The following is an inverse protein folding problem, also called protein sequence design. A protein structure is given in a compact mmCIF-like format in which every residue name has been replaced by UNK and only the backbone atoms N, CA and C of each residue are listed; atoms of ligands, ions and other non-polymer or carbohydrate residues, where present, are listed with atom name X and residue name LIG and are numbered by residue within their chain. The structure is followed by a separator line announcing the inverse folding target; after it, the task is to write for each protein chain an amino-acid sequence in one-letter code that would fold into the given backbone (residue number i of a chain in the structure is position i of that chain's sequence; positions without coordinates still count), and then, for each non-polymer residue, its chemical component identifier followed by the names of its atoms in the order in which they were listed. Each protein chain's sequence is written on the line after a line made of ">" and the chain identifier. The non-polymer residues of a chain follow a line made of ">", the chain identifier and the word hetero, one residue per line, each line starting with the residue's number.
data_IF_071297557758
#
_entry.id   IF_071297557758
#
_cell.length_a   1.000
_cell.length_b   1.000
_cell.length_c   1.000
_cell.angle_alpha   90.00
_cell.angle_beta   90.00
_cell.angle_gamma   90.00
#
_symmetry.space_group_name_H-M   'P 1'
#
loop_
_entity.id
_entity.type
_entity.pdbx_description
1 polymer ?
#
# COMPACT_ATOMS: atom_id res chain seq x y z
N UNK A 1 -5.77 -32.58 -18.81
CA UNK A 1 -5.05 -32.41 -18.39
C UNK A 1 -5.08 -30.58 -19.52
N UNK A 2 -5.71 -30.56 -20.63
CA UNK A 2 -5.48 -29.67 -21.35
C UNK A 2 -6.20 -28.21 -20.62
N UNK A 3 -7.03 -28.72 -19.71
CA UNK A 3 -8.10 -27.26 -19.17
C UNK A 3 -7.10 -26.57 -17.89
N UNK A 4 -6.29 -27.89 -17.48
CA UNK A 4 -6.13 -27.44 -15.40
C UNK A 4 -4.78 -26.35 -16.28
N UNK A 5 -3.94 -26.58 -17.82
CA UNK A 5 -3.07 -25.54 -18.28
C UNK A 5 -3.66 -24.18 -18.84
N UNK A 6 -4.95 -24.15 -19.30
CA UNK A 6 -5.56 -22.94 -19.49
C UNK A 6 -6.21 -22.26 -17.97
N UNK A 7 -6.75 -22.98 -17.00
CA UNK A 7 -6.87 -22.48 -15.67
C UNK A 7 -5.47 -21.19 -14.78
N UNK A 8 -4.06 -22.30 -15.20
CA UNK A 8 -3.06 -21.50 -14.96
C UNK A 8 -2.86 -20.75 -15.53
N UNK A 9 -2.69 -20.56 -16.91
CA UNK A 9 -2.78 -18.89 -17.76
C UNK A 9 -3.57 -18.70 -17.63
N UNK A 10 -4.60 -18.42 -16.85
CA UNK A 10 -5.93 -16.70 -17.22
C UNK A 10 -5.36 -16.30 -15.51
N UNK A 11 -4.80 -17.34 -14.15
CA UNK A 11 -4.09 -16.98 -13.01
C UNK A 11 -2.64 -15.76 -13.24
N UNK A 12 -2.57 -16.52 -14.77
CA UNK A 12 -0.63 -15.63 -15.04
C UNK A 12 -0.84 -14.28 -15.40
N UNK A 13 -2.46 -14.25 -15.89
CA UNK A 13 -2.21 -13.14 -16.96
C UNK A 13 -2.29 -11.86 -15.84
N UNK A 14 -2.73 -11.25 -14.60
CA UNK A 14 -2.66 -10.35 -13.57
C UNK A 14 -1.12 -10.25 -13.75
N UNK A 15 -0.17 -11.40 -13.16
CA UNK A 15 1.03 -11.20 -13.37
C UNK A 15 1.93 -10.89 -13.99
N UNK A 16 1.62 -11.30 -15.31
CA UNK A 16 2.39 -10.65 -16.85
C UNK A 16 1.45 -9.22 -17.40
N UNK A 17 0.34 -8.79 -16.73
CA UNK A 17 -0.06 -7.43 -16.92
C UNK A 17 1.22 -6.49 -15.75
N UNK A 18 1.35 -7.37 -14.57
CA UNK A 18 2.36 -6.27 -13.82
C UNK A 18 4.03 -6.41 -13.93
N UNK A 19 4.23 -7.11 -15.23
CA UNK A 19 5.63 -7.31 -15.76
C UNK A 19 5.95 -6.09 -16.84
N UNK A 20 5.21 -5.30 -17.28
CA UNK A 20 5.43 -3.93 -17.62
C UNK A 20 6.76 -2.86 -16.67
N UNK A 21 7.49 -3.97 -16.56
CA UNK A 21 8.58 -3.24 -15.79
C UNK A 21 9.21 -1.50 -15.96
N UNK A 22 9.42 -0.80 -15.03
CA UNK A 22 9.82 0.65 -15.83
C UNK A 22 11.12 0.67 -16.65
N UNK A 23 10.79 1.06 -17.67
CA UNK A 23 12.12 1.12 -18.63
C UNK A 23 12.85 2.29 -17.76
N UNK A 24 14.02 2.25 -17.23
CA UNK A 24 15.20 3.13 -16.25
C UNK A 24 15.76 3.91 -17.73
N UNK A 25 15.60 4.88 -18.50
CA UNK A 25 16.33 5.58 -19.28
C UNK A 25 17.18 6.75 -18.46
N UNK A 26 16.49 7.73 -17.63
CA UNK A 26 16.61 8.82 -16.83
C UNK A 26 16.54 8.51 -15.55
N UNK A 27 16.93 9.50 -14.64
CA UNK A 27 16.77 9.88 -12.61
C UNK A 27 15.48 9.95 -12.93
N UNK A 28 14.85 10.75 -13.59
CA UNK A 28 13.28 10.68 -13.19
C UNK A 28 12.38 9.15 -13.59
N UNK A 29 13.03 8.41 -14.30
CA UNK A 29 12.25 7.21 -14.96
C UNK A 29 12.81 6.45 -13.03
N UNK A 30 13.88 6.46 -13.09
CA UNK A 30 13.99 5.84 -11.25
C UNK A 30 13.29 5.76 -10.26
N UNK A 31 12.58 7.66 -9.58
CA UNK A 31 11.61 8.36 -9.13
C UNK A 31 10.79 7.30 -9.50
N UNK A 32 9.77 8.03 -10.38
CA UNK A 32 8.54 7.51 -11.19
C UNK A 32 8.23 6.19 -10.78
N UNK A 33 9.87 4.93 -10.73
CA UNK A 33 9.18 3.75 -10.60
C UNK A 33 9.50 3.29 -9.44
N UNK A 34 10.02 3.79 -8.39
CA UNK A 34 9.97 3.99 -6.98
C UNK A 34 8.58 3.95 -6.58
N UNK A 35 7.92 5.37 -7.10
CA UNK A 35 6.64 5.47 -6.89
C UNK A 35 5.67 4.61 -7.35
N UNK A 36 5.97 4.09 -8.45
CA UNK A 36 4.70 2.61 -8.85
C UNK A 36 5.07 1.80 -8.33
N UNK A 37 6.67 1.19 -7.44
CA UNK A 37 6.08 0.23 -6.76
C UNK A 37 5.85 0.31 -5.18
N UNK A 38 5.80 1.47 -4.28
CA UNK A 38 5.08 2.00 -3.16
C UNK A 38 3.72 2.39 -3.33
N UNK A 39 3.34 2.54 -4.60
CA UNK A 39 1.51 2.72 -4.88
C UNK A 39 1.13 1.30 -5.14
N UNK A 40 1.75 0.45 -5.20
CA UNK A 40 1.04 -1.19 -5.52
C UNK A 40 1.30 -1.53 -3.56
N UNK A 41 2.41 -1.40 -3.22
CA UNK A 41 2.91 -1.65 -1.81
C UNK A 41 1.69 -1.41 -0.61
N UNK A 42 1.51 -0.40 -0.84
CA UNK A 42 1.06 0.37 -0.10
C UNK A 42 -0.56 -0.27 0.92
N UNK A 43 -1.35 -0.36 -0.55
CA UNK A 43 -2.76 -1.22 -0.29
C UNK A 43 -2.39 -2.85 0.51
N UNK A 44 -1.45 -3.37 0.00
CA UNK A 44 -0.66 -4.80 0.73
C UNK A 44 -0.54 -4.39 1.64
N UNK A 45 0.20 -3.26 2.26
CA UNK A 45 0.48 -3.70 3.60
C UNK A 45 -0.71 -3.03 4.40
N UNK A 46 -1.38 -2.05 4.11
CA UNK A 46 -2.51 -1.85 4.95
C UNK A 46 -3.28 -2.47 4.99
N UNK A 47 -3.71 -3.46 4.48
CA UNK A 47 -4.45 -5.17 4.32
C UNK A 47 -3.62 -6.18 5.27
N UNK A 48 -2.46 -6.04 5.42
CA UNK A 48 -1.59 -6.76 6.64
C UNK A 48 -1.81 -6.39 7.69
N UNK A 49 -2.01 -5.18 7.49
CA UNK A 49 -1.89 -4.20 9.12
C UNK A 49 -3.57 -4.65 9.59
N UNK A 50 -4.16 -3.97 8.56
CA UNK A 50 -5.70 -4.65 9.28
C UNK A 50 -5.96 -6.08 9.79
N UNK A 51 -5.49 -7.22 8.76
CA UNK A 51 -5.28 -8.85 9.16
C UNK A 51 -4.89 -8.78 10.79
N UNK A 52 -3.50 -8.00 11.11
CA UNK A 52 -2.59 -8.49 12.22
C UNK A 52 -3.89 -7.95 13.37
N UNK A 53 -4.65 -6.39 13.06
CA UNK A 53 -5.12 -5.53 14.38
C UNK A 53 -6.39 -7.24 14.32
N UNK A 54 -6.75 -7.01 13.85
CA UNK A 54 -8.37 -8.21 13.69
C UNK A 54 -7.72 -9.43 14.61
N UNK A 55 -6.74 -9.51 13.73
CA UNK A 55 -6.25 -11.27 14.88
C UNK A 55 -5.64 -11.13 16.18
N UNK A 56 -5.19 -9.67 16.38
CA UNK A 56 -4.98 -9.33 18.06
C UNK A 56 -5.99 -8.89 18.58
N UNK A 57 -6.87 -8.49 17.96
CA UNK A 57 -8.16 -8.48 18.56
C UNK A 57 -9.00 -9.80 19.10
N UNK A 58 -9.50 -10.59 17.76
CA UNK A 58 -9.67 -11.88 18.11
C UNK A 58 -9.15 -12.75 19.30
N UNK A 59 -7.37 -12.58 19.58
CA UNK A 59 -6.60 -12.97 20.27
C UNK A 59 -7.46 -12.49 22.02
N UNK A 60 -7.60 -11.13 22.15
CA UNK A 60 -7.82 -10.36 23.36
C UNK A 60 -9.05 -10.86 23.40
N UNK A 61 -10.44 -11.14 22.48
CA UNK A 61 -11.67 -11.42 23.18
C UNK A 61 -11.85 -12.88 23.54
N UNK A 62 -11.42 -13.90 22.74
CA UNK A 62 -11.08 -15.20 23.03
C UNK A 62 -10.18 -15.64 24.17
N UNK A 63 -9.53 -15.03 24.55
CA UNK A 63 -8.58 -15.30 26.08
C UNK A 63 -9.14 -14.60 27.29
N UNK A 64 -10.52 -14.90 27.23
CA UNK A 64 -11.47 -15.11 28.46
C UNK A 64 -11.20 -15.65 29.60
N UNK A 65 -10.22 -15.89 30.45
CA UNK A 65 -9.63 -16.12 31.81
C UNK A 65 -7.75 -16.84 31.80
N UNK A 66 -7.30 -16.15 30.90
CA UNK A 66 -6.16 -16.31 31.00
C UNK A 66 -5.53 -14.68 30.76
N UNK A 67 -4.95 -14.23 31.78
CA UNK A 67 -4.13 -12.48 31.86
C UNK A 67 -3.13 -12.86 31.16
N UNK A 68 -2.31 -13.65 30.61
CA UNK A 68 -1.05 -13.59 29.57
C UNK A 68 -1.39 -13.61 28.55
N UNK A 69 -2.50 -14.47 28.00
CA UNK A 69 -2.79 -14.44 26.41
C UNK A 69 -3.63 -12.53 26.49
N UNK A 70 -4.22 -12.63 27.00
CA UNK A 70 -5.04 -11.35 27.48
C UNK A 70 -3.70 -10.17 26.96
N UNK A 71 -2.62 -10.05 27.69
CA UNK A 71 -2.23 -9.04 27.43
C UNK A 71 -1.07 -9.32 26.22
N UNK A 72 -0.85 -10.50 25.72
CA UNK A 72 -0.12 -10.42 24.44
C UNK A 72 -1.35 -9.96 22.94
N UNK A 73 -2.43 -10.48 23.29
CA UNK A 73 -3.41 -9.96 22.67
C UNK A 73 -3.68 -8.16 22.46
N UNK A 74 -3.56 -7.98 23.19
CA UNK A 74 -3.91 -5.97 23.82
C UNK A 74 -2.42 -5.65 23.13
N UNK A 75 -0.99 -6.06 23.80
CA UNK A 75 -0.03 -5.58 22.36
C UNK A 75 -0.16 -5.77 20.87
N UNK A 76 -0.42 -6.75 20.90
CA UNK A 76 -0.68 -6.85 18.94
C UNK A 76 -1.52 -6.01 18.42
N UNK A 77 -3.11 -5.61 19.29
CA UNK A 77 -3.99 -4.97 19.30
C UNK A 77 -3.48 -3.58 18.78
N UNK A 78 -2.49 -3.57 20.09
CA UNK A 78 -1.85 -1.61 20.17
C UNK A 78 -1.26 -1.29 18.93
N UNK A 79 -0.29 -2.46 18.51
CA UNK A 79 0.73 -2.55 17.64
C UNK A 79 0.41 -2.35 16.51
N UNK A 80 -1.06 -2.76 15.93
CA UNK A 80 -2.04 -2.62 14.76
C UNK A 80 -2.79 -1.35 15.42
N UNK A 81 -3.14 -0.57 15.92
CA UNK A 81 -3.55 0.56 15.39
C UNK A 81 -2.41 1.44 15.57
N UNK A 82 -1.02 1.70 16.61
CA UNK A 82 -0.09 2.44 16.15
C UNK A 82 0.13 2.20 14.56
N UNK A 83 0.46 1.23 13.72
CA UNK A 83 0.80 1.01 12.63
C UNK A 83 0.05 1.45 11.74
N UNK A 84 -1.50 1.40 11.66
CA UNK A 84 -2.83 2.26 11.21
C UNK A 84 -2.49 3.56 11.08
N UNK A 85 -2.45 3.71 12.35
CA UNK A 85 -2.45 5.57 12.68
C UNK A 85 -1.30 6.10 12.46
N UNK A 86 -0.53 5.35 11.70
CA UNK A 86 1.05 6.36 11.20
C UNK A 86 0.94 6.19 10.00
N UNK A 87 0.42 5.32 9.06
CA UNK A 87 -0.01 5.17 7.89
C UNK A 87 -0.80 6.50 7.38
N UNK A 88 -1.95 6.35 8.06
CA UNK A 88 -2.95 8.09 7.67
C UNK A 88 -2.33 9.00 7.98
N UNK A 89 -1.69 8.75 9.65
CA UNK A 89 -1.29 10.05 10.03
C UNK A 89 -0.56 10.93 8.96
N UNK A 90 0.78 9.97 7.75
CA UNK A 90 1.32 10.57 7.11
C UNK A 90 0.88 11.08 5.85
N UNK A 91 -0.21 9.80 5.69
CA UNK A 91 -0.62 10.28 4.61
C UNK A 91 -1.73 11.76 4.63
N UNK A 92 -2.48 11.98 5.90
CA UNK A 92 -2.83 13.11 5.97
C UNK A 92 -2.35 14.45 6.32
N UNK A 93 -1.01 14.27 6.53
CA UNK A 93 0.09 15.41 6.89
C UNK A 93 -0.02 15.61 5.57
N UNK A 94 0.92 15.16 4.56
CA UNK A 94 1.34 15.26 3.28
C UNK A 94 0.46 15.68 2.21
N UNK A 95 -0.88 15.51 2.47
CA UNK A 95 -2.19 15.97 2.19
C UNK A 95 -2.15 17.75 2.25
N UNK A 96 -2.23 17.49 3.56
CA UNK A 96 -2.56 19.05 4.27
C UNK A 96 -1.43 19.70 4.20
N UNK A 97 -0.30 19.02 4.07
CA UNK A 97 0.76 20.30 3.44
C UNK A 97 0.73 20.63 1.77
N UNK A 98 0.43 19.95 1.07
CA UNK A 98 -0.26 20.56 -0.25
C UNK A 98 -1.35 20.92 -0.19
N UNK A 99 -2.33 21.05 0.23
CA UNK A 99 -3.14 21.99 0.58
C UNK A 99 -2.55 23.31 0.87
N UNK A 100 -1.58 23.12 2.00
CA UNK A 100 -1.48 24.73 2.69
C UNK A 100 -0.49 25.36 1.32
N UNK A 101 0.09 24.67 0.58
CA UNK A 101 1.23 25.17 0.01
C UNK A 101 0.93 25.66 -1.40
N UNK A 102 -0.56 25.00 -1.83
CA UNK A 102 -1.61 24.91 -2.96
C UNK A 102 -0.51 23.70 -4.83
N UNK A 103 -0.31 22.82 -3.72
CA UNK A 103 0.63 21.86 -4.05
C UNK A 103 -0.38 20.74 -4.46
N UNK A 104 -1.28 20.72 -5.73
CA UNK A 104 -1.65 19.07 -5.86
C UNK A 104 -1.01 17.78 -5.99
N UNK A 105 -0.90 17.16 -4.69
CA UNK A 105 -0.06 16.41 -4.52
C UNK A 105 -0.71 14.56 -4.85
N UNK A 106 -0.36 14.27 -5.61
CA UNK A 106 -1.07 12.92 -5.97
C UNK A 106 -2.20 13.01 -7.53
N UNK A 107 -1.86 14.26 -8.15
CA UNK A 107 -1.98 14.01 -9.83
C UNK A 107 -1.11 13.57 -10.40
N UNK A 108 -1.80 13.00 -11.27
CA UNK A 108 -0.82 12.33 -12.63
C UNK A 108 0.06 13.82 -13.18
N UNK A 109 1.12 13.49 -13.63
CA UNK A 109 1.89 14.28 -14.14
C UNK A 109 1.57 14.92 -15.73
N UNK A 110 0.53 14.08 -16.37
CA UNK A 110 -0.54 15.12 -17.24
C UNK A 110 -1.45 15.98 -17.17
N UNK A 111 -1.37 16.03 -15.93
CA UNK A 111 -2.48 17.65 -15.78
C UNK A 111 -1.88 19.06 -14.86
N UNK A 112 -0.13 18.95 -15.11
CA UNK A 112 0.58 19.87 -14.96
C UNK A 112 0.88 20.76 -16.65
N UNK A 113 0.18 21.81 -17.07
CA UNK A 113 0.51 22.91 -17.89
C UNK A 113 1.62 22.53 -18.55
N UNK A 114 2.35 21.71 -19.44
CA UNK A 114 3.26 21.49 -20.07
C UNK A 114 3.39 22.60 -20.66
N UNK A 115 5.11 23.01 -20.55
CA UNK A 115 5.30 24.27 -21.38
C UNK A 115 5.31 23.68 -23.07
N UNK A 116 4.94 24.58 -23.93
CA UNK A 116 4.72 23.99 -25.36
C UNK A 116 6.25 23.92 -25.81
N UNK A 117 6.62 23.14 -26.52
CA UNK A 117 7.62 22.98 -27.24
C UNK A 117 8.92 22.24 -26.86
N UNK A 118 9.32 21.61 -25.82
CA UNK A 118 10.19 20.41 -25.53
C UNK A 118 9.58 18.42 -25.62
N UNK A 119 10.66 18.24 -26.34
CA UNK A 119 10.06 16.94 -26.33
C UNK A 119 9.78 16.22 -25.39
#
# INVERSE_FOLDING_TARGET
>A
MKKVLSTIALYALPFMALAGGPQLTNVEDFFQSIGRIIEVLLPIVVALALLFFFWGLAKYILAAGDEEKKKEGKNIMIWGIVALFVMVAVWGLVEFIGEALDVNIGDDLSNVPGVPGLP
#
